data_IF_607636102233
#
_entry.id   IF_607636102233
#
_cell.length_a   1.000
_cell.length_b   1.000
_cell.length_c   1.000
_cell.angle_alpha   90.00
_cell.angle_beta   90.00
_cell.angle_gamma   90.00
#
_symmetry.space_group_name_H-M   'P 1'
#
loop_
_entity.id
_entity.type
_entity.pdbx_description
1 polymer ?
#
# COMPACT_ATOMS: atom_id res chain seq x y z
N UNK A 1 24.15 -2.05 -35.78
CA UNK A 1 23.04 -1.90 -34.33
C UNK A 1 23.72 -0.81 -33.48
N UNK A 2 23.24 0.51 -34.13
CA UNK A 2 23.53 1.93 -33.05
C UNK A 2 23.44 1.17 -31.28
N UNK A 3 24.09 2.10 -30.69
CA UNK A 3 23.81 1.52 -29.11
C UNK A 3 23.18 2.70 -29.02
N UNK A 4 21.74 2.70 -28.51
CA UNK A 4 20.71 4.01 -28.14
C UNK A 4 21.75 4.25 -26.69
N UNK A 5 22.21 5.56 -27.13
CA UNK A 5 22.48 6.25 -25.68
C UNK A 5 22.06 6.52 -25.22
N UNK A 6 21.56 6.12 -24.03
CA UNK A 6 20.62 6.69 -22.51
C UNK A 6 20.93 7.89 -22.35
N UNK A 7 20.33 8.49 -22.35
CA UNK A 7 21.01 10.18 -21.82
C UNK A 7 20.80 10.09 -20.12
N UNK A 8 22.34 10.13 -19.89
CA UNK A 8 22.21 10.84 -18.20
C UNK A 8 21.69 10.91 -17.57
N UNK A 9 21.13 10.04 -16.94
CA UNK A 9 19.96 9.60 -15.81
C UNK A 9 20.21 10.38 -13.88
N UNK A 10 19.78 11.66 -14.24
CA UNK A 10 19.64 12.24 -13.01
C UNK A 10 18.18 11.64 -12.03
N UNK A 11 18.98 10.51 -11.73
CA UNK A 11 17.83 9.83 -10.68
C UNK A 11 18.29 8.31 -10.44
N UNK A 12 17.59 7.49 -9.62
CA UNK A 12 17.39 6.80 -9.10
C UNK A 12 17.43 5.65 -10.22
N UNK A 13 17.89 4.41 -10.44
CA UNK A 13 18.29 3.70 -11.16
C UNK A 13 17.59 2.38 -10.90
N UNK A 14 16.39 1.92 -11.37
CA UNK A 14 15.63 0.60 -10.79
C UNK A 14 15.39 -0.58 -12.15
N UNK A 15 15.97 -1.58 -11.32
CA UNK A 15 16.04 -2.77 -12.67
C UNK A 15 14.37 -3.00 -13.26
N UNK A 16 14.13 -3.75 -13.43
CA UNK A 16 12.54 -4.14 -14.14
C UNK A 16 11.65 -4.67 -12.91
N UNK A 17 12.34 -5.57 -11.78
CA UNK A 17 11.45 -6.23 -11.13
C UNK A 17 10.91 -4.56 -10.08
N UNK A 18 12.20 -4.36 -9.78
CA UNK A 18 12.14 -2.02 -8.93
C UNK A 18 10.94 -1.86 -9.81
N UNK A 19 10.64 -1.45 -10.79
CA UNK A 19 9.85 -0.86 -11.76
C UNK A 19 8.96 -1.45 -11.75
N UNK A 20 8.74 -2.58 -11.84
CA UNK A 20 6.96 -3.13 -11.71
C UNK A 20 6.57 -2.93 -10.52
N UNK A 21 7.31 -3.17 -9.22
CA UNK A 21 6.86 -2.93 -7.41
C UNK A 21 6.73 -1.50 -7.59
N UNK A 22 7.21 -0.49 -8.03
CA UNK A 22 7.23 0.49 -8.03
C UNK A 22 5.24 0.93 -8.78
N UNK A 23 5.27 0.53 -9.88
CA UNK A 23 4.20 1.07 -10.41
C UNK A 23 3.00 0.71 -9.65
N UNK A 24 2.84 -1.16 -9.40
CA UNK A 24 2.01 -1.63 -8.57
C UNK A 24 1.58 -0.65 -7.81
N UNK A 25 2.45 -0.38 -6.70
CA UNK A 25 2.33 0.41 -5.50
C UNK A 25 1.69 1.68 -5.26
N UNK A 26 2.44 2.80 -6.70
CA UNK A 26 1.77 3.57 -7.24
C UNK A 26 0.08 3.45 -7.58
N UNK A 27 -0.13 2.30 -8.32
CA UNK A 27 -1.66 2.15 -8.73
C UNK A 27 -2.17 1.92 -7.49
N UNK A 28 -1.98 0.92 -6.76
CA UNK A 28 -2.60 0.32 -5.17
C UNK A 28 -2.75 1.63 -4.27
N UNK A 29 -2.10 3.29 -3.99
CA UNK A 29 -2.15 4.17 -3.86
C UNK A 29 -3.47 4.82 -4.19
N UNK A 30 -3.11 5.14 -5.68
CA UNK A 30 -3.95 6.26 -6.57
C UNK A 30 -5.09 5.27 -6.30
N UNK A 31 -5.67 3.87 -6.22
CA UNK A 31 -6.42 3.54 -6.34
C UNK A 31 -7.74 3.63 -5.18
N UNK A 32 -6.69 3.06 -3.74
CA UNK A 32 -7.13 3.09 -2.81
C UNK A 32 -7.51 4.63 -1.83
N UNK A 33 -6.42 5.64 -1.94
CA UNK A 33 -6.64 6.56 -1.33
C UNK A 33 -5.90 7.79 -2.14
N UNK A 34 -6.48 7.82 -3.65
CA UNK A 34 -5.76 9.21 -4.55
C UNK A 34 -6.48 9.92 -4.15
N UNK A 35 -7.57 9.99 -3.74
CA UNK A 35 -8.53 11.59 -3.57
C UNK A 35 -7.98 11.95 -1.61
N UNK A 36 -7.17 11.14 -0.98
CA UNK A 36 -7.09 11.42 0.04
C UNK A 36 -5.33 12.61 0.26
N UNK A 37 -5.23 13.00 1.41
CA UNK A 37 -4.22 13.49 1.52
C UNK A 37 -2.93 12.80 1.34
N UNK A 38 -1.61 13.80 1.64
CA UNK A 38 -0.31 12.58 1.50
C UNK A 38 -0.14 11.47 2.37
N UNK A 39 -0.31 12.00 3.21
CA UNK A 39 -0.10 11.25 4.92
C UNK A 39 -0.91 10.33 4.98
N UNK A 40 -2.00 10.06 4.41
CA UNK A 40 -3.26 9.11 4.74
C UNK A 40 -2.84 7.75 2.77
N UNK A 41 -2.69 8.51 2.19
CA UNK A 41 -2.00 7.69 0.97
C UNK A 41 -0.28 7.59 1.72
N UNK A 42 0.36 7.94 2.26
CA UNK A 42 1.64 7.61 3.34
C UNK A 42 1.71 5.83 3.78
N UNK A 43 0.34 6.73 4.45
CA UNK A 43 -0.52 5.35 5.26
C UNK A 43 -0.54 4.12 4.85
N UNK A 44 -1.46 4.06 4.09
CA UNK A 44 -1.80 3.40 3.30
C UNK A 44 -0.51 2.25 2.20
N UNK A 45 0.78 3.01 1.83
CA UNK A 45 1.69 2.42 1.23
C UNK A 45 2.65 1.84 2.63
N UNK A 46 2.41 2.04 3.50
CA UNK A 46 3.01 1.34 4.58
C UNK A 46 2.13 0.33 5.29
N UNK A 47 1.03 -0.14 5.28
CA UNK A 47 0.34 -1.22 5.10
C UNK A 47 1.38 -2.10 4.39
N UNK A 48 1.25 -2.00 2.89
CA UNK A 48 1.91 -3.17 1.98
C UNK A 48 2.98 -3.33 2.62
N UNK A 49 3.79 -1.97 2.86
CA UNK A 49 5.41 -2.52 3.49
C UNK A 49 5.92 -2.95 4.98
N UNK A 50 4.64 -3.28 5.55
CA UNK A 50 4.46 -4.01 6.55
C UNK A 50 4.29 -5.00 6.62
N UNK A 51 3.92 -5.09 5.63
CA UNK A 51 3.79 -7.48 5.20
C UNK A 51 4.77 -7.58 4.44
N UNK A 52 5.66 -6.62 3.43
CA UNK A 52 6.78 -7.27 3.13
C UNK A 52 7.51 -7.41 4.55
N UNK A 53 7.83 -6.59 5.06
CA UNK A 53 8.73 -6.58 6.16
C UNK A 53 8.65 -7.83 7.06
N UNK A 54 7.57 -8.72 6.88
CA UNK A 54 6.68 -9.51 7.56
C UNK A 54 6.44 -11.09 6.54
N UNK A 55 7.39 -11.45 6.21
CA UNK A 55 7.28 -12.06 4.50
C UNK A 55 6.99 -13.17 4.96
N UNK A 56 5.53 -13.56 4.69
CA UNK A 56 4.56 -15.44 4.81
C UNK A 56 4.26 -15.59 5.95
N UNK A 57 3.85 -14.10 7.31
CA UNK A 57 3.08 -14.05 7.97
C UNK A 57 1.39 -13.50 7.17
N UNK A 58 0.51 -14.92 7.83
CA UNK A 58 -0.55 -14.48 7.46
C UNK A 58 -1.41 -14.61 6.00
N UNK A 59 -0.30 -15.67 5.10
CA UNK A 59 -0.44 -15.84 3.96
C UNK A 59 -0.37 -14.49 3.21
N UNK A 60 0.46 -13.47 3.28
CA UNK A 60 0.08 -11.93 2.53
C UNK A 60 1.00 -12.04 1.65
N UNK A 61 1.91 -12.65 1.48
CA UNK A 61 3.17 -12.91 0.43
C UNK A 61 4.82 -12.59 1.18
N UNK A 62 5.74 -12.62 0.05
CA UNK A 62 7.25 -12.81 0.50
C UNK A 62 7.69 -11.25 -0.09
N UNK A 63 7.24 -11.02 -0.70
CA UNK A 63 7.79 -9.73 -1.40
C UNK A 63 6.75 -9.07 -1.65
N UNK A 64 6.89 -7.53 -2.66
CA UNK A 64 6.33 -6.50 -2.59
C UNK A 64 5.39 -7.24 -3.77
N UNK A 65 5.26 -7.44 -4.90
CA UNK A 65 4.33 -8.25 -5.84
C UNK A 65 2.97 -9.76 -5.84
N UNK A 66 4.37 -10.36 -4.40
CA UNK A 66 3.14 -11.15 -4.04
C UNK A 66 2.01 -10.85 -2.66
N UNK A 67 2.77 -10.21 -1.84
CA UNK A 67 1.93 -8.79 -1.58
C UNK A 67 0.89 -7.76 -1.39
N UNK A 68 0.68 -7.21 -2.86
CA UNK A 68 0.03 -6.55 -3.60
C UNK A 68 -1.11 -7.61 -4.34
N UNK A 69 -0.53 -8.57 -4.67
CA UNK A 69 -1.28 -9.62 -5.26
C UNK A 69 -2.12 -10.74 -4.91
N UNK A 70 -1.74 -10.37 -3.40
CA UNK A 70 -2.30 -11.39 -2.08
C UNK A 70 -3.97 -11.47 -2.21
N UNK A 71 -4.41 -12.65 -2.36
CA UNK A 71 -5.87 -13.19 -2.30
C UNK A 71 -6.97 -12.39 -1.79
N UNK A 72 -7.67 -11.08 -1.97
CA UNK A 72 -8.49 -10.59 -1.16
C UNK A 72 -7.55 -9.73 0.11
N UNK A 73 -6.51 -9.11 -0.22
CA UNK A 73 -5.78 -8.45 0.21
C UNK A 73 -6.01 -6.86 -0.13
N UNK A 74 -6.39 -6.32 -1.37
CA UNK A 74 -6.53 -5.19 -2.06
C UNK A 74 -6.82 -5.38 -3.43
N UNK A 75 -8.21 -5.30 -3.70
CA UNK A 75 -9.37 -5.49 -4.08
C UNK A 75 -9.01 -4.54 -5.07
N UNK A 76 -8.37 -3.46 -5.19
CA UNK A 76 -8.03 -2.48 -5.86
C UNK A 76 -7.39 -3.30 -7.55
N UNK A 77 -5.94 -4.17 -7.00
CA UNK A 77 -5.62 -4.99 -7.96
C UNK A 77 -6.12 -6.72 -8.58
N UNK A 78 -6.28 -7.23 -7.76
CA UNK A 78 -6.79 -8.84 -7.72
C UNK A 78 -8.60 -8.67 -7.48
N UNK A 79 -9.05 -7.57 -7.47
CA UNK A 79 -10.65 -8.19 -7.32
C UNK A 79 -11.22 -8.36 -8.44
N UNK A 80 -12.56 -8.64 -7.69
CA UNK A 80 -13.63 -8.61 -9.15
C UNK A 80 -13.67 -7.35 -9.85
N UNK A 81 -13.85 -8.07 -11.14
CA UNK A 81 -14.10 -6.75 -12.38
C UNK A 81 -14.95 -5.59 -11.91
N UNK A 82 -15.69 -6.54 -11.31
CA UNK A 82 -16.83 -5.36 -10.63
C UNK A 82 -16.90 -3.90 -9.83
N UNK A 83 -15.48 -4.33 -9.28
CA UNK A 83 -14.76 -3.38 -8.55
C UNK A 83 -14.59 -1.71 -9.34
N UNK A 84 -15.10 -1.10 -8.89
CA UNK A 84 -14.63 0.13 -9.82
C UNK A 84 -13.44 0.90 -9.57
N UNK A 85 -12.77 0.43 -8.53
CA UNK A 85 -11.18 1.15 -8.40
C UNK A 85 -10.20 0.50 -9.20
N UNK A 86 -10.36 -1.38 -9.61
CA UNK A 86 -9.45 -1.96 -10.26
C UNK A 86 -10.13 -1.06 -11.79
N UNK A 87 -10.77 -0.49 -12.09
CA UNK A 87 -10.96 0.30 -13.77
C UNK A 87 -10.26 1.55 -13.64
N UNK A 88 -9.70 1.80 -12.50
CA UNK A 88 -8.87 3.04 -12.28
C UNK A 88 -8.02 2.97 -12.96
N UNK A 89 -7.37 4.06 -13.77
CA UNK A 89 -6.01 4.28 -14.36
C UNK A 89 -5.32 5.40 -14.57
N UNK A 90 -3.51 5.97 -14.07
CA UNK A 90 -3.55 6.51 -14.00
C UNK A 90 -3.50 7.64 -15.04
N UNK A 91 -3.75 8.86 -15.00
CA UNK A 91 -3.87 9.80 -15.35
C UNK A 91 -2.86 11.03 -15.09
N UNK A 92 -1.83 10.84 -15.87
CA UNK A 92 -0.53 11.44 -15.41
C UNK A 92 -0.53 12.82 -15.65
N UNK A 93 -1.90 13.38 -16.54
CA UNK A 93 -1.74 14.93 -16.67
C UNK A 93 -2.55 15.83 -15.84
N UNK A 94 -3.40 14.74 -14.53
CA UNK A 94 -3.94 15.18 -13.32
C UNK A 94 -3.93 14.60 -12.14
N UNK A 95 -3.67 15.58 -11.08
CA UNK A 95 -3.67 15.05 -9.50
C UNK A 95 -4.16 13.57 -9.34
N UNK A 96 -4.20 12.73 -8.83
CA UNK A 96 -3.34 12.79 -7.63
C UNK A 96 -1.61 12.14 -8.35
N UNK A 97 -1.99 11.14 -9.21
CA UNK A 97 -0.71 10.19 -9.35
C UNK A 97 0.70 10.02 -9.78
N UNK A 98 0.74 11.77 -9.37
CA UNK A 98 2.04 12.08 -9.54
C UNK A 98 2.64 12.17 -8.40
N UNK A 99 1.56 12.61 -7.34
CA UNK A 99 1.94 12.45 -5.99
C UNK A 99 2.48 10.80 -5.31
N UNK A 100 1.37 9.86 -6.02
CA UNK A 100 1.25 8.61 -5.58
C UNK A 100 2.45 8.11 -5.99
N UNK A 101 3.02 8.35 -6.89
CA UNK A 101 4.42 7.18 -7.84
C UNK A 101 5.75 8.28 -6.77
N UNK A 102 5.34 9.58 -6.04
CA UNK A 102 6.36 9.86 -5.52
C UNK A 102 6.62 9.23 -3.48
N UNK A 103 5.24 8.88 -3.50
CA UNK A 103 4.93 8.30 -1.99
C UNK A 103 5.25 6.77 -2.02
N UNK A 104 5.40 6.03 -3.64
CA UNK A 104 5.47 5.14 -3.73
C UNK A 104 7.25 5.05 -3.89
N UNK A 105 7.51 5.65 -4.21
CA UNK A 105 9.35 5.77 -4.50
C UNK A 105 9.76 6.02 -2.95
N UNK A 106 9.35 6.82 -2.09
CA UNK A 106 9.93 7.24 -0.62
C UNK A 106 9.28 5.76 0.33
N UNK A 107 8.77 5.23 0.40
CA UNK A 107 7.86 3.87 1.02
C UNK A 107 8.76 2.92 0.34
N UNK A 108 8.75 2.76 -0.88
CA UNK A 108 9.76 1.31 -1.38
C UNK A 108 11.15 1.50 -0.53
N UNK A 109 11.53 2.77 -0.67
CA UNK A 109 13.27 2.92 -1.23
C UNK A 109 13.63 2.81 1.19
N UNK A 110 12.67 3.23 1.95
CA UNK A 110 13.09 3.56 3.45
C UNK A 110 13.11 5.18 3.37
N UNK A 111 12.57 5.50 2.85
CA UNK A 111 13.28 7.58 3.17
C UNK A 111 12.24 7.83 3.72
N UNK A 112 11.26 7.56 4.32
CA UNK A 112 10.07 7.82 5.23
C UNK A 112 9.65 7.41 6.46
N UNK A 113 9.53 7.36 7.74
CA UNK A 113 8.71 6.79 9.03
C UNK A 113 7.76 6.24 8.54
N UNK A 114 6.99 5.33 9.26
CA UNK A 114 5.73 4.69 9.09
C UNK A 114 5.03 5.75 10.26
N UNK A 115 4.04 5.91 9.39
CA UNK A 115 3.00 6.61 10.36
C UNK A 115 2.40 6.26 10.97
N UNK A 116 2.03 5.03 10.72
CA UNK A 116 0.82 3.91 11.19
C UNK A 116 1.03 3.10 12.28
N UNK A 117 2.02 3.14 12.64
CA UNK A 117 2.48 2.18 13.88
C UNK A 117 2.67 0.73 13.64
N UNK A 118 3.07 0.38 12.86
CA UNK A 118 3.06 -1.23 11.75
C UNK A 118 1.95 -1.77 11.78
N UNK A 119 0.99 -0.70 11.41
CA UNK A 119 -0.25 -1.06 10.56
C UNK A 119 -0.50 -2.40 9.43
N UNK A 120 -1.20 -3.21 9.46
CA UNK A 120 -0.98 -4.50 8.23
C UNK A 120 -2.37 -4.25 7.63
N UNK A 121 -3.59 -3.28 8.03
CA UNK A 121 -5.15 -3.04 7.60
C UNK A 121 -5.22 -2.01 7.58
N UNK A 122 -6.47 -1.64 7.34
CA UNK A 122 -7.29 -0.44 7.14
C UNK A 122 -8.38 -0.87 6.88
N UNK A 123 -9.75 -0.12 7.00
CA UNK A 123 -10.73 0.38 6.39
C UNK A 123 -10.75 1.63 6.51
N UNK A 124 -11.75 2.25 5.63
CA UNK A 124 -12.33 3.71 5.52
C UNK A 124 -13.91 3.90 6.90
N UNK A 125 -13.52 5.12 6.97
CA UNK A 125 -14.49 5.42 7.97
C UNK A 125 -15.63 5.56 7.42
N UNK A 126 -16.13 5.66 6.45
CA UNK A 126 -17.80 5.24 5.57
C UNK A 126 -18.37 3.50 6.37
N UNK A 127 -17.33 3.16 6.44
CA UNK A 127 -17.47 1.96 6.91
C UNK A 127 -17.72 1.84 8.28
N UNK A 128 -17.84 2.76 9.10
CA UNK A 128 -18.51 2.92 10.96
C UNK A 128 -19.35 1.89 11.37
N UNK A 129 -20.17 1.98 10.04
CA UNK A 129 -21.63 1.65 10.42
C UNK A 129 -21.91 -0.11 10.33
N UNK A 130 -21.09 -0.46 9.69
CA UNK A 130 -20.44 -2.13 9.16
C UNK A 130 -18.95 -2.81 8.65
N UNK A 131 -18.61 -2.09 10.07
CA UNK A 131 -16.94 -2.64 9.72
C UNK A 131 -16.97 -4.08 9.56
N UNK A 132 -15.34 -3.82 8.74
CA UNK A 132 -14.95 -5.42 8.30
C UNK A 132 -15.08 -6.61 9.21
N UNK A 133 -15.36 -7.74 9.09
CA UNK A 133 -15.65 -8.72 10.48
C UNK A 133 -14.24 -8.87 11.15
N UNK A 134 -12.72 -8.58 10.44
CA UNK A 134 -11.60 -8.77 10.93
C UNK A 134 -11.49 -7.49 12.14
N UNK A 135 -11.80 -6.42 11.97
CA UNK A 135 -11.60 -5.28 12.81
C UNK A 135 -12.68 -5.08 14.23
N UNK A 136 -13.80 -6.16 14.42
CA UNK A 136 -15.01 -6.27 15.22
C UNK A 136 -13.99 -7.69 15.87
N UNK A 137 -13.12 -8.58 15.48
CA UNK A 137 -12.96 -9.92 15.64
C UNK A 137 -12.03 -9.70 17.18
N UNK A 138 -11.26 -8.91 17.39
CA UNK A 138 -10.36 -8.84 18.69
C UNK A 138 -9.08 -9.35 18.20
N UNK A 139 -8.59 -10.13 17.37
CA UNK A 139 -6.89 -10.40 17.01
C UNK A 139 -6.43 -9.33 16.28
N UNK A 140 -7.01 -8.05 15.98
CA UNK A 140 -6.00 -6.67 15.59
C UNK A 140 -6.89 -5.84 16.28
N UNK A 141 -5.26 -4.90 16.46
CA UNK A 141 -5.61 -3.79 17.59
C UNK A 141 -5.55 -2.35 16.66
N UNK A 142 -6.27 -1.84 16.93
CA UNK A 142 -6.43 -0.29 16.45
C UNK A 142 -5.45 0.06 16.76
N UNK A 143 -4.54 0.96 15.74
CA UNK A 143 -3.05 1.69 15.45
C UNK A 143 -3.63 3.55 15.77
N UNK A 144 -3.87 3.74 14.62
CA UNK A 144 -4.28 5.26 14.43
C UNK A 144 -5.55 5.58 13.31
N UNK A 145 -5.68 6.68 13.70
CA UNK A 145 -6.48 7.11 12.73
C UNK A 145 -5.50 8.30 11.68
N UNK A 146 -5.63 7.64 10.22
CA UNK A 146 -4.91 8.71 9.31
C UNK A 146 -5.94 9.19 7.91
N UNK A 147 -6.63 10.72 8.05
CA UNK A 147 -7.29 10.85 6.91
C UNK A 147 -8.28 10.42 7.10
N UNK A 148 -9.10 9.41 5.83
CA UNK A 148 -10.41 8.88 6.25
C UNK A 148 -10.19 7.39 6.54
N UNK A 149 -9.21 6.87 7.21
CA UNK A 149 -8.77 5.63 7.49
C UNK A 149 -8.97 5.07 9.10
N UNK A 150 -8.75 4.40 9.48
CA UNK A 150 -8.78 3.59 10.69
C UNK A 150 -7.87 2.28 10.22
N UNK A 151 -6.63 2.30 10.83
CA UNK A 151 -5.48 1.53 10.56
C UNK A 151 -5.00 0.69 11.97
N UNK A 152 -4.87 -0.78 11.70
CA UNK A 152 -4.80 -1.62 12.44
C UNK A 152 -3.63 -2.63 12.21
N UNK A 153 -3.06 -3.29 13.51
CA UNK A 153 -1.61 -4.20 13.56
C UNK A 153 -2.51 -6.06 13.63
N UNK A 154 -2.01 -6.40 13.50
CA UNK A 154 -1.94 -8.31 14.12
C UNK A 154 -1.62 -7.86 15.12
N UNK A 155 -2.20 -8.59 16.83
CA UNK A 155 -1.67 -8.73 17.96
C UNK A 155 -1.19 -9.87 17.65
N UNK A 156 0.30 -10.09 18.15
CA UNK A 156 1.00 -11.33 17.75
C UNK A 156 0.48 -12.34 18.87
N UNK A 157 0.30 -13.66 18.76
CA UNK A 157 0.12 -14.63 19.90
C UNK A 157 1.36 -14.59 20.52
N UNK A 158 1.33 -13.83 21.70
CA UNK A 158 2.18 -14.47 22.64
C UNK A 158 2.72 -13.16 23.61
N UNK A 159 2.98 -11.84 23.00
CA UNK A 159 3.30 -10.83 23.40
C UNK A 159 2.50 -10.39 25.01
N UNK A 160 2.79 -10.98 26.22
CA UNK A 160 2.25 -10.46 27.47
C UNK A 160 3.24 -9.25 27.64
N UNK A 161 2.81 -8.17 27.71
CA UNK A 161 3.27 -6.86 28.25
C UNK A 161 3.19 -7.04 29.57
N UNK A 162 4.73 -7.28 29.61
CA UNK A 162 5.07 -7.36 31.09
C UNK A 162 5.42 -5.90 31.12
#
# INVERSE_FOLDING_TARGET
>A
MSQVRMPAVIGKLYNARQAVDLVMLMMLIGREAGNQTDEAMLAVAWTVRNRVLRPGFWNWGTDWETVMEARWQYSSINGSPADPNLQKYPNLHVEPWERCLAIAELVYNGEVNDPTQGATHYYDASLELEPPNWARSGKLEKTVDIGAFHFFRVIAPGVIQA
#
